data_IF_230767571553
#
_entry.id   IF_230767571553
#
_cell.length_a   1.000
_cell.length_b   1.000
_cell.length_c   1.000
_cell.angle_alpha   90.00
_cell.angle_beta   90.00
_cell.angle_gamma   90.00
#
_symmetry.space_group_name_H-M   'P 1'
#
loop_
_entity.id
_entity.type
_entity.pdbx_description
1 polymer ?
#
# COMPACT_ATOMS: atom_id res chain seq x y z
N UNK A 1 13.90 14.68 11.36
CA UNK A 1 12.72 13.90 11.19
C UNK A 1 12.81 12.63 11.20
N UNK A 2 12.54 11.78 12.37
CA UNK A 2 12.68 10.29 12.60
C UNK A 2 11.15 10.25 11.60
N UNK A 3 10.88 8.78 10.57
CA UNK A 3 10.12 8.39 9.91
C UNK A 3 9.32 7.76 11.38
N UNK A 4 7.81 8.29 11.02
CA UNK A 4 6.78 8.22 12.21
C UNK A 4 6.38 6.42 12.23
N UNK A 5 5.82 5.48 12.86
CA UNK A 5 5.07 4.40 12.67
C UNK A 5 3.94 4.63 12.61
N UNK A 6 2.70 4.39 11.90
CA UNK A 6 1.78 4.54 11.52
C UNK A 6 1.03 3.54 12.82
N UNK A 7 -0.23 3.85 13.40
CA UNK A 7 -0.87 2.58 14.42
C UNK A 7 -2.04 2.07 13.53
N UNK A 8 -2.22 0.81 13.29
CA UNK A 8 -3.22 0.55 12.61
C UNK A 8 -4.09 1.01 11.59
N UNK A 9 -5.11 1.87 12.44
CA UNK A 9 -6.02 2.58 11.10
C UNK A 9 -5.55 4.14 10.51
N UNK A 10 -4.12 4.12 10.88
CA UNK A 10 -3.58 5.44 10.11
C UNK A 10 -2.67 5.02 8.90
N UNK A 11 -2.15 3.54 9.14
CA UNK A 11 -1.68 2.97 8.10
C UNK A 11 -2.55 2.62 6.89
N UNK A 12 -3.56 2.05 7.18
CA UNK A 12 -4.67 2.25 6.59
C UNK A 12 -5.41 3.01 5.70
N UNK A 13 -5.52 4.11 6.41
CA UNK A 13 -6.11 5.78 5.83
C UNK A 13 -4.70 6.10 4.48
N UNK A 14 -3.68 5.75 5.21
CA UNK A 14 -2.42 6.53 4.49
C UNK A 14 -1.76 5.41 3.11
N UNK A 15 -2.14 4.21 3.31
CA UNK A 15 -2.77 3.30 2.03
C UNK A 15 -3.36 3.39 1.14
N UNK A 16 -4.74 4.13 1.52
CA UNK A 16 -6.12 4.22 1.07
C UNK A 16 -5.38 5.62 0.11
N UNK A 17 -5.20 6.87 0.82
CA UNK A 17 -4.77 7.89 0.24
C UNK A 17 -3.72 7.67 -1.15
N UNK A 18 -3.20 6.75 -1.04
CA UNK A 18 -2.08 6.45 -1.70
C UNK A 18 -2.46 5.89 -3.06
N UNK A 19 -2.94 5.04 -3.08
CA UNK A 19 -3.97 4.29 -3.91
C UNK A 19 -5.49 5.03 -4.47
N UNK A 20 -5.95 5.87 -3.69
CA UNK A 20 -6.90 7.11 -4.33
C UNK A 20 -6.23 7.86 -5.24
N UNK A 21 -5.17 8.62 -4.74
CA UNK A 21 -4.27 9.28 -5.43
C UNK A 21 -3.63 8.82 -6.55
N UNK A 22 -3.00 7.79 -7.02
CA UNK A 22 -2.36 6.72 -7.81
C UNK A 22 -3.76 6.89 -9.18
N UNK A 23 -4.78 6.49 -8.79
CA UNK A 23 -5.95 6.85 -10.16
C UNK A 23 -5.71 5.27 -10.83
N UNK A 24 -5.04 4.49 -10.34
CA UNK A 24 -4.49 3.17 -11.38
C UNK A 24 -4.14 2.36 -10.44
N UNK A 25 -3.98 0.81 -11.06
CA UNK A 25 -3.35 -0.04 -10.34
C UNK A 25 -1.64 -0.04 -9.85
N UNK A 26 -0.94 -0.06 -8.86
CA UNK A 26 0.42 0.49 -8.69
C UNK A 26 0.95 -0.60 -7.67
N UNK A 27 2.31 -0.92 -7.66
CA UNK A 27 2.75 -2.26 -7.58
C UNK A 27 3.19 -1.99 -6.33
N UNK A 28 3.49 -3.41 -5.69
CA UNK A 28 4.04 -2.99 -3.94
C UNK A 28 5.32 -2.56 -3.60
N UNK A 29 5.87 -1.92 -4.55
CA UNK A 29 7.04 -1.32 -4.48
C UNK A 29 6.67 0.21 -5.12
N UNK A 30 5.85 0.64 -5.57
CA UNK A 30 5.05 1.94 -5.58
C UNK A 30 4.50 2.41 -4.51
N UNK A 31 3.41 1.86 -4.16
CA UNK A 31 3.49 1.91 -2.57
C UNK A 31 4.57 2.40 -1.48
N UNK A 32 5.60 1.38 -1.38
CA UNK A 32 6.61 1.44 -0.51
C UNK A 32 7.20 3.15 -0.46
N UNK A 33 7.56 3.43 -2.20
CA UNK A 33 7.84 4.48 -2.19
C UNK A 33 7.12 5.64 -2.04
N UNK A 34 6.00 5.79 -2.04
CA UNK A 34 5.06 6.67 -1.49
C UNK A 34 4.64 6.65 0.20
N UNK A 35 4.79 5.77 0.68
CA UNK A 35 5.00 5.84 1.84
C UNK A 35 6.15 6.25 2.75
N UNK A 36 7.64 5.90 1.92
CA UNK A 36 8.46 6.63 2.29
C UNK A 36 8.60 8.10 2.30
N UNK A 37 8.08 8.35 1.15
CA UNK A 37 7.98 9.89 0.82
C UNK A 37 7.00 10.57 1.62
N UNK A 38 5.95 10.11 2.64
CA UNK A 38 5.01 10.45 3.28
C UNK A 38 5.79 10.13 4.70
N UNK A 39 6.85 10.10 4.75
CA UNK A 39 8.05 10.02 6.20
C UNK A 39 7.48 8.99 6.82
N UNK A 40 6.26 7.87 6.33
CA UNK A 40 5.54 6.52 6.88
C UNK A 40 6.56 5.12 7.04
N UNK A 41 6.98 4.82 8.33
CA UNK A 41 7.74 3.39 8.05
C UNK A 41 6.92 2.18 8.39
N UNK A 42 6.43 1.35 7.44
CA UNK A 42 5.72 0.32 7.66
C UNK A 42 6.62 -0.78 8.54
N UNK A 43 6.12 -1.20 9.58
CA UNK A 43 6.59 -2.18 10.64
C UNK A 43 6.79 -3.15 9.93
N UNK A 44 5.66 -3.75 9.02
CA UNK A 44 5.73 -5.07 8.32
C UNK A 44 5.94 -4.70 6.73
N UNK A 45 6.63 -5.88 6.38
CA UNK A 45 6.59 -5.92 5.08
C UNK A 45 4.86 -5.24 4.21
N UNK A 46 5.22 -4.20 3.52
CA UNK A 46 4.03 -3.84 3.15
C UNK A 46 2.99 -4.62 2.26
N UNK A 47 3.91 -5.85 1.48
CA UNK A 47 2.85 -7.19 0.71
C UNK A 47 1.84 -7.49 2.18
N UNK A 48 2.64 -7.81 3.34
CA UNK A 48 1.18 -8.54 4.32
C UNK A 48 0.10 -7.71 4.38
N UNK A 49 0.58 -6.45 4.75
CA UNK A 49 0.05 -5.36 5.14
C UNK A 49 -1.18 -5.31 3.83
N UNK A 50 -0.75 -5.04 2.60
CA UNK A 50 -1.42 -4.97 1.57
C UNK A 50 -2.64 -6.24 1.61
N UNK A 51 -2.11 -7.47 1.15
CA UNK A 51 -2.93 -9.06 1.51
C UNK A 51 -3.66 -8.78 2.97
N UNK A 52 -3.67 -8.15 3.92
CA UNK A 52 -4.42 -8.02 4.95
C UNK A 52 -5.92 -7.33 4.47
N UNK A 53 -5.33 -6.24 3.67
CA UNK A 53 -6.59 -5.07 3.42
C UNK A 53 -7.42 -5.89 2.17
N UNK A 54 -6.72 -6.42 1.16
CA UNK A 54 -7.54 -7.59 0.17
C UNK A 54 -8.19 -8.63 0.65
N UNK A 55 -7.52 -9.42 1.74
CA UNK A 55 -8.45 -10.43 2.40
C UNK A 55 -9.39 -9.73 3.13
N UNK A 56 -9.84 -8.39 3.76
CA UNK A 56 -10.95 -7.58 4.41
C UNK A 56 -11.44 -6.68 3.16
N UNK A 57 -11.32 -7.00 2.29
CA UNK A 57 -12.49 -6.81 1.06
C UNK A 57 -12.13 -5.05 0.98
N UNK A 58 -11.03 -4.53 1.45
CA UNK A 58 -10.94 -2.68 1.53
C UNK A 58 -10.05 -2.23 0.02
N UNK A 59 -9.07 -3.07 -0.45
CA UNK A 59 -8.55 -3.03 -1.46
C UNK A 59 -8.77 -4.32 -2.50
N UNK A 60 -8.46 -4.08 -3.72
CA UNK A 60 -8.10 -4.66 -4.58
C UNK A 60 -6.68 -5.03 -5.12
N UNK A 61 -6.53 -6.45 -5.13
CA UNK A 61 -4.64 -7.10 -5.60
C UNK A 61 -4.59 -7.90 -6.34
N UNK A 62 -3.82 -8.12 -7.39
CA UNK A 62 -3.92 -9.33 -7.88
C UNK A 62 -2.06 -9.25 -8.65
N UNK A 63 -1.76 -10.47 -9.16
CA UNK A 63 -0.61 -10.74 -9.88
C UNK A 63 -0.35 -10.30 -11.44
N UNK A 64 0.00 -9.28 -11.64
CA UNK A 64 1.00 -8.71 -12.34
C UNK A 64 1.84 -9.48 -13.14
N UNK A 65 1.52 -10.21 -14.80
CA UNK A 65 2.62 -10.68 -14.85
C UNK A 65 3.60 -9.53 -15.86
N UNK A 66 2.95 -8.79 -16.38
CA UNK A 66 3.50 -7.96 -16.57
C UNK A 66 4.46 -6.33 -16.07
N UNK A 67 4.01 -6.65 -14.63
CA UNK A 67 4.52 -5.48 -13.51
C UNK A 67 5.67 -6.40 -13.02
N UNK A 68 5.94 -8.11 -13.62
CA UNK A 68 6.11 -8.46 -12.16
C UNK A 68 6.30 -8.85 -11.10
N UNK A 69 4.88 -8.62 -10.68
CA UNK A 69 4.36 -8.53 -8.93
C UNK A 69 3.14 -7.91 -8.69
N UNK A 70 2.44 -8.21 -7.47
CA UNK A 70 1.62 -7.65 -6.84
C UNK A 70 1.44 -6.19 -7.01
N UNK A 71 0.10 -6.03 -8.04
CA UNK A 71 -0.79 -4.84 -8.34
C UNK A 71 -1.67 -4.50 -7.31
N UNK A 72 -1.70 -3.53 -6.91
CA UNK A 72 -3.17 -2.68 -5.79
C UNK A 72 -3.98 -1.87 -6.46
N UNK A 73 -5.11 -1.67 -6.13
CA UNK A 73 -5.77 -0.76 -6.54
C UNK A 73 -7.52 -0.44 -5.46
N UNK A 74 -7.99 0.30 -5.72
CA UNK A 74 -9.23 0.66 -5.16
C UNK A 74 -10.30 1.00 -6.26
N UNK A 75 -11.41 0.29 -6.13
CA UNK A 75 -12.62 1.14 -7.34
C UNK A 75 -13.07 2.84 -6.56
#
# INVERSE_FOLDING_TARGET
MEPRQPEGDEAVDAILGILRKAGEAVTTREVGEKMRKLQLRCPDSTIVFLNKLRLKGVIHGERSKERRGWIWWID
#
